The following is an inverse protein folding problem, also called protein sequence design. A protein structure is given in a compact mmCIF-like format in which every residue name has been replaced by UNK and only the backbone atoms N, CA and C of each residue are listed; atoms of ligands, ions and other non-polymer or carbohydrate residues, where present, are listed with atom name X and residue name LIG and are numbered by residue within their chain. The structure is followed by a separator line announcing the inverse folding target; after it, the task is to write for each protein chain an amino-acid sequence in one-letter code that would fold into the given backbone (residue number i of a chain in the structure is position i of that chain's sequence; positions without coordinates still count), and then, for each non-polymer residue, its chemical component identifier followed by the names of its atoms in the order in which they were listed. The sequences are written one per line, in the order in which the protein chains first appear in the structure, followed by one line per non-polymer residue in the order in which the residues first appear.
data_IF_744174761709
#
_entry.id   IF_744174761709
#
_cell.length_a   1.000
_cell.length_b   1.000
_cell.length_c   1.000
_cell.angle_alpha   90.00
_cell.angle_beta   90.00
_cell.angle_gamma   90.00
#
_symmetry.space_group_name_H-M   'P 1'
#
loop_
_entity.id
_entity.type
_entity.pdbx_description
1 polymer ?
#
# COMPACT_ATOMS: atom_id res chain seq x y z
N UNK A 1 18.96 -49.80 57.08
CA UNK A 1 18.15 -50.12 56.41
C UNK A 1 17.07 -48.53 56.44
N UNK A 2 16.84 -47.87 55.43
CA UNK A 2 15.52 -46.71 55.88
C UNK A 2 16.08 -45.52 56.35
N UNK A 3 15.46 -44.62 55.91
CA UNK A 3 15.09 -43.42 55.03
C UNK A 3 15.32 -42.20 54.31
N UNK A 4 15.16 -41.75 53.53
CA UNK A 4 15.48 -40.89 52.87
C UNK A 4 14.51 -40.05 53.36
N UNK A 5 14.54 -38.92 53.90
CA UNK A 5 13.47 -37.86 54.07
C UNK A 5 13.92 -35.91 53.33
N UNK A 6 13.72 -36.50 51.97
CA UNK A 6 14.18 -35.13 51.49
C UNK A 6 13.12 -33.78 51.34
N UNK A 7 13.49 -32.80 51.39
CA UNK A 7 13.02 -31.78 52.13
C UNK A 7 12.11 -30.57 50.21
N UNK A 8 10.97 -30.88 50.53
CA UNK A 8 9.93 -30.35 48.98
C UNK A 8 10.14 -28.93 49.21
N UNK A 9 10.98 -28.16 48.86
CA UNK A 9 10.70 -26.65 48.28
C UNK A 9 10.05 -26.75 47.04
N UNK A 10 9.38 -26.36 46.89
CA UNK A 10 8.25 -26.34 45.70
C UNK A 10 8.63 -25.03 44.71
N UNK A 11 10.01 -25.54 43.70
CA UNK A 11 10.26 -24.29 42.89
C UNK A 11 9.33 -24.00 41.90
N UNK A 12 8.20 -22.92 41.67
CA UNK A 12 7.94 -22.82 40.55
C UNK A 12 8.86 -22.45 39.16
N UNK A 13 8.45 -23.70 38.65
CA UNK A 13 9.56 -23.30 37.19
C UNK A 13 8.58 -22.99 36.64
N UNK A 14 8.85 -21.56 35.64
CA UNK A 14 8.13 -20.62 35.12
C UNK A 14 8.62 -21.67 33.58
N UNK A 15 8.04 -21.99 32.61
CA UNK A 15 8.00 -22.96 31.02
C UNK A 15 8.58 -21.34 30.71
N UNK A 16 10.14 -21.42 30.33
CA UNK A 16 10.20 -20.16 28.69
C UNK A 16 9.33 -21.18 27.60
N UNK A 17 8.33 -20.42 27.47
CA UNK A 17 7.68 -20.47 25.89
C UNK A 17 8.80 -20.31 24.60
N UNK A 18 9.51 -21.11 24.02
CA UNK A 18 10.50 -20.88 23.27
C UNK A 18 9.23 -20.07 22.34
N UNK A 19 9.40 -19.46 21.55
CA UNK A 19 8.51 -18.26 20.87
C UNK A 19 9.42 -19.00 19.17
N UNK A 20 8.80 -19.75 18.73
CA UNK A 20 8.64 -20.79 17.42
C UNK A 20 8.37 -19.85 16.72
N UNK A 21 8.86 -19.38 15.72
CA UNK A 21 8.29 -17.95 14.61
C UNK A 21 7.63 -19.22 13.72
N UNK A 22 6.52 -18.41 13.46
CA UNK A 22 5.41 -19.18 12.85
C UNK A 22 5.90 -19.27 11.15
N UNK A 23 5.72 -21.00 10.64
CA UNK A 23 6.35 -21.10 9.63
C UNK A 23 5.36 -20.37 8.62
N UNK A 24 5.76 -20.27 7.31
CA UNK A 24 5.64 -18.83 6.36
C UNK A 24 5.30 -18.13 6.75
N UNK A 25 5.93 -16.78 6.23
CA UNK A 25 5.58 -15.89 5.92
C UNK A 25 5.49 -15.99 4.64
N UNK A 26 3.89 -16.07 4.46
CA UNK A 26 3.67 -16.89 3.20
C UNK A 26 3.81 -15.97 1.92
N UNK A 27 4.37 -16.14 0.84
CA UNK A 27 4.68 -15.77 -0.82
C UNK A 27 3.04 -15.24 -1.33
N UNK A 28 3.16 -13.91 -1.20
CA UNK A 28 1.81 -13.40 -2.10
C UNK A 28 1.16 -14.34 -3.34
N UNK A 29 -0.02 -14.34 -3.62
CA UNK A 29 0.03 -15.12 -4.59
C UNK A 29 0.70 -14.37 -6.26
N UNK A 30 0.64 -15.11 -7.20
CA UNK A 30 0.58 -14.59 -8.84
C UNK A 30 -0.64 -13.86 -8.94
N UNK A 31 -0.56 -12.12 -9.34
CA UNK A 31 -1.55 -11.43 -9.54
C UNK A 31 -2.35 -12.48 -10.92
N UNK A 32 -2.12 -13.41 -11.52
CA UNK A 32 -2.49 -13.51 -12.50
C UNK A 32 -3.01 -15.46 -12.11
N UNK A 33 -4.35 -15.37 -12.79
CA UNK A 33 -5.49 -16.79 -12.49
C UNK A 33 -4.91 -17.79 -13.16
N UNK A 34 -4.50 -18.88 -12.56
CA UNK A 34 -3.78 -20.11 -13.10
C UNK A 34 -4.71 -21.39 -12.74
N UNK A 35 -4.22 -22.56 -13.22
CA UNK A 35 -4.74 -24.03 -12.73
C UNK A 35 -4.56 -24.27 -11.16
N UNK A 36 -3.26 -23.78 -10.61
CA UNK A 36 -2.53 -23.84 -9.49
C UNK A 36 -2.78 -22.09 -8.59
N UNK A 37 -3.54 -21.40 -9.07
CA UNK A 37 -3.32 -20.07 -8.65
C UNK A 37 -4.99 -19.58 -8.75
N UNK A 38 -5.77 -20.48 -8.41
CA UNK A 38 -7.38 -20.18 -8.01
C UNK A 38 -7.81 -19.28 -6.86
N UNK A 39 -8.59 -18.16 -7.23
CA UNK A 39 -9.92 -17.56 -5.88
C UNK A 39 -10.06 -18.99 -5.12
N UNK A 40 -10.06 -18.94 -3.86
CA UNK A 40 -10.64 -20.48 -2.95
C UNK A 40 -11.57 -20.07 -3.16
N UNK A 41 -12.44 -20.97 -2.68
CA UNK A 41 -14.40 -21.65 -3.13
C UNK A 41 -14.46 -21.00 -1.97
N UNK A 42 -14.22 -20.42 -0.63
CA UNK A 42 -14.83 -19.83 0.37
C UNK A 42 -15.07 -18.30 0.28
N UNK A 43 -13.96 -17.84 -0.51
CA UNK A 43 -14.39 -16.57 -0.85
C UNK A 43 -15.38 -15.96 -1.54
N UNK A 44 -16.58 -15.90 -1.06
CA UNK A 44 -18.05 -15.29 -2.11
C UNK A 44 -17.97 -13.49 -1.68
N UNK A 45 -18.78 -12.78 -2.46
CA UNK A 45 -18.49 -11.09 -2.56
C UNK A 45 -19.09 -11.54 -1.12
N UNK A 46 -20.19 -11.80 -0.72
CA UNK A 46 -20.57 -11.75 0.24
C UNK A 46 -19.97 -11.42 1.52
N UNK A 47 -19.13 -12.45 1.76
CA UNK A 47 -18.21 -12.50 2.71
C UNK A 47 -17.26 -11.22 2.62
N UNK A 48 -16.88 -11.23 1.59
CA UNK A 48 -16.09 -9.71 1.17
C UNK A 48 -16.71 -8.44 2.01
N UNK A 49 -18.05 -8.65 1.21
CA UNK A 49 -18.68 -7.45 1.95
C UNK A 49 -18.95 -7.42 3.78
N UNK A 50 -19.23 -8.64 3.91
CA UNK A 50 -19.33 -8.56 5.79
C UNK A 50 -18.29 -8.10 6.62
N UNK A 51 -16.76 -8.81 6.00
CA UNK A 51 -15.10 -8.16 6.14
C UNK A 51 -14.94 -6.88 5.92
N UNK A 52 -15.75 -6.40 5.04
CA UNK A 52 -15.42 -5.00 4.62
C UNK A 52 -16.58 -3.99 5.92
N UNK A 53 -17.89 -4.53 5.91
CA UNK A 53 -18.50 -4.02 7.21
C UNK A 53 -18.35 -3.65 8.26
N UNK A 54 -17.34 -5.22 8.72
CA UNK A 54 -17.07 -5.63 10.47
C UNK A 54 -16.23 -4.19 10.83
N UNK A 55 -15.72 -3.29 9.68
CA UNK A 55 -14.18 -2.35 10.18
C UNK A 55 -15.46 -0.69 9.32
N UNK A 56 -15.98 -0.89 8.38
CA UNK A 56 -16.72 0.05 8.03
C UNK A 56 -18.46 -0.30 7.82
N UNK A 57 -19.14 -0.14 8.87
CA UNK A 57 -20.38 -0.23 9.18
C UNK A 57 -21.00 0.88 8.64
N UNK A 58 -20.69 1.97 8.30
CA UNK A 58 -21.98 2.63 7.72
C UNK A 58 -20.74 3.28 5.90
N UNK A 59 -20.86 2.12 5.03
CA UNK A 59 -20.50 1.98 4.47
C UNK A 59 -21.46 3.29 2.99
N UNK A 60 -21.04 3.47 2.51
CA UNK A 60 -21.76 4.28 1.29
C UNK A 60 -22.80 3.29 0.81
N UNK A 61 -24.10 3.51 0.38
CA UNK A 61 -24.79 2.86 -0.57
C UNK A 61 -24.19 2.31 -1.97
N UNK A 62 -23.91 3.00 -2.81
CA UNK A 62 -23.08 3.25 -3.90
C UNK A 62 -22.11 2.00 -4.06
N UNK A 63 -21.58 1.32 -2.81
CA UNK A 63 -20.50 0.50 -2.49
C UNK A 63 -20.79 -1.08 -2.32
N UNK A 64 -22.18 -1.34 -1.84
CA UNK A 64 -23.09 -1.98 -1.68
C UNK A 64 -22.45 -3.28 -2.88
N UNK A 65 -22.34 -3.32 -4.19
CA UNK A 65 -21.74 -4.50 -4.89
C UNK A 65 -20.66 -4.35 -5.20
N UNK A 66 -19.89 -3.74 -4.35
CA UNK A 66 -18.31 -3.67 -5.01
C UNK A 66 -17.43 -5.13 -4.70
N UNK A 67 -17.49 -5.86 -4.10
CA UNK A 67 -17.05 -7.24 -3.99
C UNK A 67 -17.60 -8.10 -5.00
N UNK A 68 -18.51 -7.79 -5.57
CA UNK A 68 -19.25 -8.06 -6.87
C UNK A 68 -18.85 -7.73 -8.36
N UNK A 69 -18.20 -6.83 -8.23
CA UNK A 69 -17.78 -5.82 -9.68
C UNK A 69 -16.21 -6.68 -9.26
N UNK A 70 -15.50 -6.72 -8.26
CA UNK A 70 -14.07 -7.27 -8.12
C UNK A 70 -14.04 -8.82 -8.27
N UNK A 71 -14.93 -9.65 -8.29
CA UNK A 71 -15.19 -11.09 -8.71
C UNK A 71 -15.46 -10.65 -10.32
N UNK A 72 -16.46 -10.08 -10.63
CA UNK A 72 -16.81 -10.33 -12.08
C UNK A 72 -15.72 -9.56 -13.10
N UNK A 73 -15.16 -8.25 -12.76
CA UNK A 73 -13.57 -8.22 -13.76
C UNK A 73 -12.95 -9.03 -13.41
N UNK A 74 -12.06 -9.23 -12.50
CA UNK A 74 -11.38 -9.89 -12.03
C UNK A 74 -11.90 -11.61 -12.67
N UNK A 75 -12.58 -12.39 -12.58
CA UNK A 75 -12.94 -13.26 -13.41
C UNK A 75 -12.49 -13.41 -15.43
N UNK A 76 -13.36 -11.97 -15.70
CA UNK A 76 -13.13 -11.92 -16.88
C UNK A 76 -11.60 -11.36 -17.67
N UNK A 77 -10.78 -11.18 -16.67
CA UNK A 77 -9.53 -10.41 -16.96
C UNK A 77 -8.77 -11.60 -16.13
N UNK A 78 -8.78 -12.16 -15.81
CA UNK A 78 -7.76 -13.27 -14.78
C UNK A 78 -7.35 -13.43 -14.27
N UNK A 79 -7.50 -11.97 -12.92
CA UNK A 79 -6.72 -11.47 -11.88
C UNK A 79 -7.06 -12.01 -10.81
N UNK A 80 -6.24 -12.27 -9.77
CA UNK A 80 -6.87 -12.82 -8.45
C UNK A 80 -7.19 -11.21 -7.52
N UNK A 81 -8.78 -11.28 -7.56
CA UNK A 81 -9.69 -10.33 -7.21
C UNK A 81 -9.45 -10.31 -5.88
N UNK A 82 -9.87 -11.29 -4.96
CA UNK A 82 -9.26 -11.81 -3.99
C UNK A 82 -8.69 -10.72 -2.97
N UNK A 83 -7.46 -10.56 -3.57
CA UNK A 83 -5.78 -9.61 -3.17
C UNK A 83 -6.12 -8.35 -4.00
N UNK A 84 -6.98 -8.13 -5.23
CA UNK A 84 -7.47 -7.05 -5.60
C UNK A 84 -8.35 -6.47 -4.79
N UNK A 85 -9.25 -7.05 -4.19
CA UNK A 85 -10.21 -6.60 -3.08
C UNK A 85 -9.30 -6.10 -1.77
N UNK A 86 -9.02 -6.99 -1.31
CA UNK A 86 -7.95 -6.74 0.05
C UNK A 86 -6.78 -5.74 0.02
N UNK A 87 -6.02 -5.23 -1.49
CA UNK A 87 -5.57 -4.18 -1.56
C UNK A 87 -6.39 -2.59 -1.67
N UNK A 88 -7.69 -3.01 -2.09
CA UNK A 88 -8.66 -1.87 -2.31
C UNK A 88 -8.98 -1.37 -0.86
N UNK A 89 -9.25 -2.68 0.50
CA UNK A 89 -9.29 -2.26 1.55
C UNK A 89 -7.86 -1.48 2.52
N UNK A 90 -6.63 -1.54 2.11
CA UNK A 90 -6.21 -1.18 2.22
C UNK A 90 -5.76 0.38 1.64
N UNK A 91 -5.68 0.35 0.40
CA UNK A 91 -5.87 1.98 -0.10
C UNK A 91 -6.67 3.18 -0.05
N UNK A 92 -8.08 2.12 0.16
CA UNK A 92 -9.53 3.05 1.07
C UNK A 92 -9.42 3.17 1.71
N UNK A 93 -8.79 3.14 2.79
CA UNK A 93 -9.22 2.68 4.64
C UNK A 93 -10.16 2.18 4.49
N UNK A 94 -11.08 0.81 4.05
CA UNK A 94 -12.53 -0.01 4.09
C UNK A 94 -13.24 1.21 3.43
N UNK A 95 -12.54 2.35 2.74
CA UNK A 95 -13.91 2.71 1.68
C UNK A 95 -14.45 3.94 2.37
N UNK A 96 -13.62 4.14 3.76
CA UNK A 96 -13.88 5.64 4.57
C UNK A 96 -13.35 6.72 3.59
N UNK A 97 -12.20 6.27 2.78
CA UNK A 97 -11.94 7.85 2.32
C UNK A 97 -11.13 8.60 3.11
N UNK A 98 -11.11 7.95 4.30
CA UNK A 98 -10.40 9.02 5.69
C UNK A 98 -9.05 8.55 6.22
N UNK A 99 -8.04 9.56 6.63
CA UNK A 99 -7.32 8.69 7.05
C UNK A 99 -7.30 8.94 8.38
N UNK A 100 -6.89 7.83 9.50
CA UNK A 100 -7.09 7.69 10.91
C UNK A 100 -7.09 8.54 11.62
N UNK A 101 -6.88 10.58 11.24
CA UNK A 101 -7.04 11.11 11.94
C UNK A 101 -8.31 11.95 11.05
N UNK A 102 -9.35 11.47 10.74
CA UNK A 102 -10.45 11.49 10.72
C UNK A 102 -10.52 12.20 9.12
N UNK A 103 -9.27 12.80 9.22
CA UNK A 103 -9.37 13.74 7.41
C UNK A 103 -9.55 12.98 6.60
N UNK A 104 -10.00 13.18 4.84
CA UNK A 104 -9.70 12.88 3.97
C UNK A 104 -8.46 13.22 3.60
N UNK A 105 -8.23 11.67 3.24
CA UNK A 105 -7.36 11.33 2.09
C UNK A 105 -7.32 12.14 0.64
N UNK A 106 -6.41 12.00 -0.16
CA UNK A 106 -6.43 12.59 -1.47
C UNK A 106 -7.54 12.00 -2.36
N UNK A 107 -7.77 10.84 -2.55
CA UNK A 107 -8.98 10.61 -3.32
C UNK A 107 -10.38 10.88 -2.58
N UNK A 108 -11.04 11.06 -2.96
CA UNK A 108 -12.87 11.21 -3.15
C UNK A 108 -13.22 10.15 -2.96
N UNK A 109 -14.47 10.05 -2.31
CA UNK A 109 -15.27 9.04 -2.65
C UNK A 109 -16.39 9.10 -3.74
N UNK A 110 -16.73 10.28 -4.41
CA UNK A 110 -16.81 10.49 -5.46
C UNK A 110 -16.25 9.75 -6.58
N UNK A 111 -15.03 10.05 -7.05
CA UNK A 111 -14.05 9.51 -7.87
C UNK A 111 -14.21 7.81 -8.55
N UNK A 112 -14.55 7.26 -7.33
CA UNK A 112 -14.67 5.49 -7.51
C UNK A 112 -13.64 5.08 -7.70
N UNK A 113 -11.96 5.72 -6.67
CA UNK A 113 -10.82 5.37 -7.41
C UNK A 113 -10.44 4.56 -6.37
N UNK A 114 -9.88 3.28 -6.17
CA UNK A 114 -9.86 2.15 -5.13
C UNK A 114 -8.67 1.84 -4.83
N UNK A 115 -7.65 2.21 -5.74
CA UNK A 115 -6.72 2.00 -5.56
C UNK A 115 -5.25 3.13 -5.73
N UNK A 116 -5.57 4.61 -5.35
CA UNK A 116 -4.52 5.71 -5.45
C UNK A 116 -4.00 5.68 -7.33
N UNK A 117 -4.73 5.47 -7.94
CA UNK A 117 -4.50 5.45 -9.32
C UNK A 117 -4.00 6.46 -9.66
N UNK A 118 -3.02 7.06 -9.77
CA UNK A 118 -2.83 8.56 -10.28
C UNK A 118 -2.37 9.61 -9.46
N UNK A 119 -2.55 9.13 -8.56
CA UNK A 119 -2.31 10.18 -6.57
C UNK A 119 -0.58 10.23 -6.98
N UNK A 120 -0.29 11.43 -6.19
CA UNK A 120 1.21 11.73 -6.14
C UNK A 120 1.76 12.34 -4.68
N UNK A 121 0.14 12.30 -4.04
CA UNK A 121 0.23 12.99 -2.48
C UNK A 121 0.02 14.01 -2.87
N UNK A 122 -0.52 14.77 -1.50
CA UNK A 122 -0.62 16.40 -1.59
C UNK A 122 -1.47 17.13 -2.01
N UNK A 123 -2.99 16.19 -2.29
CA UNK A 123 -4.38 16.65 -2.74
C UNK A 123 -4.19 16.37 -4.32
N UNK A 124 -3.21 15.77 -4.86
CA UNK A 124 -3.53 15.29 -6.41
C UNK A 124 -4.34 14.43 -6.27
N UNK A 125 -5.64 14.12 -6.81
CA UNK A 125 -6.80 13.35 -6.62
C UNK A 125 -6.63 12.02 -7.01
N UNK A 126 -5.30 11.88 -8.36
CA UNK A 126 -5.33 10.91 -9.43
C UNK A 126 -6.60 11.02 -10.30
N UNK A 127 -7.19 9.66 -11.26
CA UNK A 127 -7.93 9.46 -11.99
C UNK A 127 -9.00 9.51 -10.96
N UNK A 128 -10.38 9.32 -11.91
CA UNK A 128 -11.44 9.34 -11.57
C UNK A 128 -12.48 8.47 -12.73
N UNK A 129 -13.41 8.22 -11.78
CA UNK A 129 -14.14 6.89 -12.93
C UNK A 129 -15.71 6.84 -12.44
N UNK A 130 -16.63 6.74 -13.89
CA UNK A 130 -18.04 7.27 -13.57
C UNK A 130 -18.58 6.29 -13.40
N UNK A 131 -18.63 5.31 -12.37
CA UNK A 131 -19.31 4.45 -11.51
C UNK A 131 -17.86 3.51 -10.85
N UNK A 132 -18.45 2.99 -9.66
CA UNK A 132 -17.92 1.92 -8.93
C UNK A 132 -17.30 0.74 -9.52
N UNK A 133 -18.06 0.24 -10.83
CA UNK A 133 -17.80 -0.99 -11.65
C UNK A 133 -16.71 -0.72 -12.62
N UNK A 134 -16.75 0.59 -13.12
CA UNK A 134 -15.56 1.18 -13.83
C UNK A 134 -14.22 1.49 -12.86
N UNK A 135 -13.93 2.09 -11.67
CA UNK A 135 -13.33 1.89 -11.18
C UNK A 135 -12.67 0.84 -10.14
N UNK A 136 -13.79 -0.08 -10.28
CA UNK A 136 -12.95 -1.47 -10.04
C UNK A 136 -12.25 -2.15 -11.22
N UNK A 137 -12.63 -2.05 -12.41
CA UNK A 137 -12.18 -2.27 -14.05
C UNK A 137 -10.65 -1.64 -13.82
N UNK A 138 -10.12 -0.16 -13.54
CA UNK A 138 -9.24 0.27 -13.58
C UNK A 138 -8.30 -0.02 -12.79
N UNK A 139 -8.54 -0.52 -11.55
CA UNK A 139 -7.86 -1.33 -10.93
C UNK A 139 -7.13 -3.02 -11.49
N UNK A 140 -8.13 -3.53 -12.25
CA UNK A 140 -7.97 -4.64 -12.11
C UNK A 140 -7.14 -5.04 -13.35
N UNK A 141 -7.46 -3.74 -14.31
CA UNK A 141 -6.45 -3.67 -15.59
C UNK A 141 -5.07 -3.14 -15.15
N UNK A 142 -4.89 -2.26 -13.94
CA UNK A 142 -3.77 -1.86 -13.34
C UNK A 142 -2.77 -2.78 -12.97
N UNK A 143 -3.25 -3.98 -12.06
CA UNK A 143 -3.00 -5.22 -11.81
C UNK A 143 -2.87 -5.92 -13.38
N UNK A 144 -3.04 -6.24 -14.41
CA UNK A 144 -2.84 -6.81 -15.63
C UNK A 144 -1.55 -6.28 -16.52
N UNK A 145 -1.26 -4.87 -16.13
CA UNK A 145 -0.24 -3.97 -16.71
C UNK A 145 1.25 -4.44 -15.57
N UNK A 146 0.91 -4.14 -14.19
CA UNK A 146 1.88 -4.73 -13.00
C UNK A 146 2.32 -6.30 -13.16
N UNK A 147 1.07 -7.32 -14.11
CA UNK A 147 1.54 -8.65 -14.07
C UNK A 147 2.54 -8.59 -15.60
N UNK A 148 2.98 -7.41 -16.38
CA UNK A 148 4.15 -7.75 -17.56
C UNK A 148 2.82 -8.26 -18.68
N UNK A 149 1.50 -8.05 -18.68
CA UNK A 149 0.56 -8.24 -19.58
C UNK A 149 0.08 -6.54 -20.09
N UNK A 150 -0.11 -6.50 -21.30
CA UNK A 150 -0.47 -4.89 -21.88
C UNK A 150 -2.14 -5.09 -22.43
N UNK A 151 -2.64 -3.88 -21.59
CA UNK A 151 -4.05 -3.50 -21.58
C UNK A 151 -4.21 -2.72 -22.76
N UNK A 152 -5.17 -3.21 -23.48
CA UNK A 152 -5.28 -2.61 -25.28
C UNK A 152 -6.62 -1.48 -25.48
N UNK A 153 -7.11 -1.42 -23.94
CA UNK A 153 -8.40 -0.12 -23.69
C UNK A 153 -8.32 0.03 -22.69
N UNK A 154 -7.32 0.27 -21.86
CA UNK A 154 -7.19 0.95 -20.19
C UNK A 154 -8.85 1.64 -20.02
N UNK A 155 -9.02 1.36 -18.40
CA UNK A 155 -10.22 2.52 -18.56
C UNK A 155 -9.61 3.76 -17.23
N UNK A 156 -8.59 3.23 -16.66
CA UNK A 156 -7.50 4.34 -16.19
C UNK A 156 -6.36 4.89 -16.70
N UNK A 157 -6.60 6.37 -16.93
CA UNK A 157 -5.76 7.28 -18.03
C UNK A 157 -4.01 6.89 -17.43
N UNK A 158 -4.46 6.69 -15.63
CA UNK A 158 -2.79 6.22 -15.72
C UNK A 158 -2.55 5.08 -16.25
N UNK A 159 -2.79 4.33 -16.58
CA UNK A 159 -2.88 3.07 -17.31
C UNK A 159 -2.53 2.85 -18.61
N UNK A 160 -3.75 3.98 -19.31
CA UNK A 160 -3.23 4.04 -20.93
C UNK A 160 -1.55 4.84 -21.11
N UNK A 161 -1.16 5.50 -20.21
CA UNK A 161 -0.26 6.29 -19.86
C UNK A 161 1.43 6.04 -20.01
N UNK A 162 1.10 5.08 -19.13
CA UNK A 162 2.60 4.66 -17.91
C UNK A 162 1.99 2.85 -18.33
N UNK A 163 1.76 2.49 -18.88
CA UNK A 163 1.99 0.74 -18.83
C UNK A 163 2.57 0.24 -19.55
N UNK A 164 3.60 1.07 -20.60
CA UNK A 164 4.66 0.20 -21.22
C UNK A 164 6.08 0.32 -19.69
N UNK A 165 6.17 1.27 -19.48
CA UNK A 165 7.00 1.30 -18.49
C UNK A 165 6.20 0.61 -17.06
N UNK A 166 5.39 -0.04 -16.44
CA UNK A 166 4.96 -0.80 -15.72
C UNK A 166 5.26 -2.15 -16.24
N UNK A 167 4.86 -1.85 -17.21
CA UNK A 167 5.15 -3.69 -18.48
C UNK A 167 6.62 -4.10 -17.94
N UNK A 168 7.31 -3.43 -18.51
CA UNK A 168 9.26 -3.33 -18.54
C UNK A 168 9.97 -3.42 -17.45
N UNK A 169 8.97 -2.83 -16.55
CA UNK A 169 9.77 -3.34 -14.99
C UNK A 169 9.01 -4.40 -14.56
N UNK A 170 8.31 -5.17 -14.43
CA UNK A 170 7.68 -6.01 -14.35
C UNK A 170 8.29 -7.70 -14.81
N UNK A 171 8.66 -7.25 -16.00
CA UNK A 171 9.42 -8.63 -17.19
C UNK A 171 10.64 -9.02 -16.41
N UNK A 172 11.44 -7.35 -16.10
CA UNK A 172 12.46 -7.17 -15.47
C UNK A 172 12.88 -8.29 -13.99
N UNK A 173 11.74 -8.88 -13.72
CA UNK A 173 11.66 -10.06 -12.46
C UNK A 173 12.16 -10.96 -13.07
N UNK A 174 12.17 -11.34 -14.47
CA UNK A 174 12.26 -12.96 -15.14
C UNK A 174 10.97 -13.95 -14.28
N UNK A 175 10.32 -13.80 -13.64
CA UNK A 175 9.28 -14.74 -13.41
C UNK A 175 8.02 -14.14 -13.40
N UNK A 176 7.09 -15.05 -12.96
CA UNK A 176 5.63 -14.39 -12.77
C UNK A 176 5.83 -13.30 -11.15
N UNK A 177 4.86 -12.79 -11.65
CA UNK A 177 4.37 -10.89 -10.39
C UNK A 177 3.83 -11.35 -9.12
N UNK A 178 4.17 -11.47 -8.37
CA UNK A 178 3.08 -11.82 -7.15
C UNK A 178 2.29 -10.15 -6.75
N UNK A 179 1.45 -10.23 -6.06
CA UNK A 179 1.21 -9.07 -5.13
C UNK A 179 2.44 -8.86 -4.47
N UNK A 180 3.21 -9.26 -3.57
CA UNK A 180 4.33 -9.12 -3.32
C UNK A 180 5.24 -7.95 -4.00
N UNK A 181 4.99 -8.09 -4.44
CA UNK A 181 6.03 -7.37 -6.13
C UNK A 181 5.32 -6.29 -6.43
N UNK A 182 4.21 -5.73 -5.78
CA UNK A 182 4.13 -4.60 -6.17
C UNK A 182 4.38 -3.69 -4.96
N UNK A 183 4.91 -4.14 -3.90
CA UNK A 183 6.13 -3.02 -2.70
C UNK A 183 7.16 -2.59 -3.08
N UNK A 184 6.92 -1.33 -3.29
CA UNK A 184 8.06 -0.38 -3.87
C UNK A 184 8.00 -0.15 -5.57
N UNK A 185 6.82 -0.48 -5.56
CA UNK A 185 6.39 -0.51 -7.12
C UNK A 185 5.06 0.04 -7.56
N UNK A 186 3.87 -0.31 -7.13
CA UNK A 186 2.72 0.76 -6.67
C UNK A 186 2.50 1.99 -5.66
N UNK A 187 3.39 1.25 -4.17
CA UNK A 187 3.32 1.82 -3.15
C UNK A 187 4.42 2.21 -2.96
N UNK A 188 5.30 3.03 -2.20
CA UNK A 188 6.12 3.76 -1.85
C UNK A 188 7.07 2.83 -0.67
N UNK A 189 5.81 2.45 -0.05
CA UNK A 189 5.73 1.43 1.17
C UNK A 189 6.78 0.21 1.32
N UNK A 190 7.77 0.27 1.93
CA UNK A 190 8.97 -1.38 2.12
C UNK A 190 8.32 -2.51 2.70
N UNK A 191 6.54 -2.51 3.37
CA UNK A 191 5.58 -3.06 3.60
C UNK A 191 4.76 -3.67 3.11
N UNK A 192 4.30 -3.03 1.92
CA UNK A 192 2.94 -2.73 1.38
C UNK A 192 2.58 -4.43 1.17
N UNK A 193 3.28 -5.55 0.72
CA UNK A 193 3.16 -6.86 0.36
C UNK A 193 2.74 -7.65 1.63
N UNK A 194 3.17 -6.89 2.66
CA UNK A 194 2.86 -7.58 4.18
C UNK A 194 1.40 -7.01 4.76
N UNK A 195 1.31 -5.83 4.16
CA UNK A 195 -0.18 -4.97 5.18
C UNK A 195 -1.12 -6.08 3.76
N UNK A 196 -1.01 -5.97 2.51
CA UNK A 196 -2.13 -6.79 1.81
C UNK A 196 -2.16 -8.66 2.83
N UNK A 197 -0.87 -8.79 2.57
CA UNK A 197 -1.25 -9.82 3.38
C UNK A 197 -1.79 -10.49 4.99
N UNK A 198 -1.69 -9.39 5.65
CA UNK A 198 -2.18 -9.66 6.97
C UNK A 198 -3.64 -9.34 7.27
N UNK A 199 -4.58 -8.19 5.80
CA UNK A 199 -5.56 -7.85 5.53
C UNK A 199 -6.35 -9.44 5.08
N UNK A 200 -5.54 -10.20 4.18
CA UNK A 200 -6.13 -11.17 3.40
C UNK A 200 -5.78 -12.53 4.67
N UNK A 201 -5.11 -12.62 5.65
CA UNK A 201 -5.02 -13.75 6.76
C UNK A 201 -6.19 -13.20 7.71
N UNK A 202 -6.06 -12.11 8.02
CA UNK A 202 -7.67 -11.80 8.83
C UNK A 202 -8.78 -11.64 8.18
N UNK A 203 -8.96 -12.09 6.74
CA UNK A 203 -10.18 -12.35 5.92
C UNK A 203 -10.22 -14.05 6.10
N UNK A 204 -9.17 -14.25 5.74
CA UNK A 204 -9.38 -16.16 5.79
C UNK A 204 -9.42 -16.57 7.18
N UNK A 205 -9.03 -16.30 8.07
CA UNK A 205 -9.08 -16.38 9.66
C UNK A 205 -10.45 -16.82 9.95
N UNK A 206 -10.96 -15.44 9.50
CA UNK A 206 -12.51 -15.37 10.08
C UNK A 206 -13.44 -15.87 9.23
N UNK A 207 -13.20 -15.80 7.77
CA UNK A 207 -14.66 -15.89 6.68
C UNK A 207 -14.25 -17.56 6.05
N UNK A 208 -12.98 -18.36 5.87
CA UNK A 208 -12.54 -19.07 5.88
C UNK A 208 -12.29 -20.57 6.22
N UNK A 209 -12.53 -20.55 7.71
CA UNK A 209 -12.40 -21.18 8.27
C UNK A 209 -12.99 -23.01 8.98
N UNK A 210 -13.36 -23.01 7.50
CA UNK A 210 -14.40 -24.35 7.48
C UNK A 210 -15.53 -24.26 8.83
N UNK A 211 -15.62 -23.64 9.49
CA UNK A 211 -17.44 -23.61 10.28
C UNK A 211 -18.21 -23.44 9.39
N UNK A 212 -18.18 -22.08 8.89
CA UNK A 212 -19.36 -21.76 8.09
C UNK A 212 -19.02 -22.17 6.18
N UNK A 213 -19.49 -23.66 6.12
CA UNK A 213 -20.26 -24.26 5.15
C UNK A 213 -21.38 -24.08 4.90
N UNK A 214 -21.75 -23.55 3.41
CA UNK A 214 -22.66 -22.95 2.66
C UNK A 214 -23.38 -21.52 3.45
N UNK A 215 -23.34 -20.55 2.39
CA UNK A 215 -24.83 -19.57 2.37
C UNK A 215 -25.81 -20.35 2.15
N UNK A 216 -27.01 -20.31 3.14
CA UNK A 216 -28.32 -20.37 3.01
C UNK A 216 -28.90 -20.06 1.82
N UNK A 217 -29.53 -21.22 0.42
CA UNK A 217 -30.09 -20.21 -0.84
C UNK A 217 -30.78 -19.99 -0.68
N UNK A 218 -31.15 -18.54 -0.21
CA UNK A 218 -32.64 -18.03 -0.28
C UNK A 218 -33.06 -18.15 -2.26
N UNK A 219 -33.76 -19.24 -2.60
CA UNK A 219 -33.64 -19.05 -4.03
C UNK A 219 -34.31 -18.35 -4.70
N UNK A 220 -34.17 -17.29 -4.87
CA UNK A 220 -34.87 -16.18 -5.44
C UNK A 220 -34.62 -16.58 -7.37
N UNK A 221 -35.79 -16.61 -7.68
CA UNK A 221 -36.14 -17.35 -8.99
C UNK A 221 -35.56 -16.35 -10.23
N UNK A 222 -34.90 -17.31 -11.05
CA UNK A 222 -34.00 -16.98 -12.13
C UNK A 222 -35.00 -18.00 -13.36
N UNK A 223 -35.70 -16.36 -13.49
CA UNK A 223 -36.85 -16.43 -15.35
C UNK A 223 -35.74 -16.84 -16.01
N UNK A 224 -35.69 -17.96 -17.05
CA UNK A 224 -35.11 -18.32 -17.79
C UNK A 224 -34.73 -17.26 -19.18
N UNK A 225 -33.69 -16.46 -19.43
CA UNK A 225 -33.34 -15.86 -20.91
C UNK A 225 -33.76 -16.45 -22.07
N UNK A 226 -34.13 -15.61 -23.11
CA UNK A 226 -34.34 -15.94 -24.18
C UNK A 226 -33.52 -16.76 -24.91
N UNK A 227 -33.29 -17.55 -25.50
CA UNK A 227 -32.25 -18.21 -26.12
C UNK A 227 -31.97 -17.23 -27.74
N UNK A 228 -31.26 -16.61 -28.09
CA UNK A 228 -31.33 -15.92 -29.49
C UNK A 228 -30.16 -16.69 -30.14
N UNK A 229 -30.33 -17.29 -31.32
CA UNK A 229 -29.70 -18.17 -32.06
C UNK A 229 -29.04 -17.42 -33.09
N UNK A 230 -27.64 -17.48 -33.38
CA UNK A 230 -26.92 -17.04 -34.29
C UNK A 230 -27.19 -16.97 -35.66
N UNK A 231 -27.18 -16.05 -36.08
CA UNK A 231 -27.48 -16.34 -37.99
C UNK A 231 -26.59 -16.29 -38.75
N UNK A 232 -26.14 -16.46 -39.80
CA UNK A 232 -24.89 -16.31 -40.46
C UNK A 232 -25.06 -15.54 -41.54
N UNK A 233 -24.42 -13.92 -41.53
CA UNK A 233 -24.10 -13.46 -42.82
C UNK A 233 -23.26 -12.53 -43.00
N UNK A 234 -22.45 -12.75 -43.83
CA UNK A 234 -20.84 -12.18 -44.41
C UNK A 234 -21.36 -11.29 -45.54
N UNK A 235 -19.71 -11.14 -46.00
CA UNK A 235 -19.58 -9.38 -46.73
C UNK A 235 -19.62 -8.64 -46.14
N UNK A 236 -18.44 -7.50 -46.49
CA UNK A 236 -17.46 -7.04 -47.62
C UNK A 236 -16.66 -6.92 -46.94
N UNK A 237 -15.24 -7.27 -47.33
CA UNK A 237 -14.12 -6.63 -46.99
C UNK A 237 -13.73 -5.60 -48.30
N UNK A 238 -13.64 -4.22 -47.67
CA UNK A 238 -13.31 -3.23 -49.13
C UNK A 238 -11.92 -2.53 -48.95
N UNK A 239 -10.95 -2.24 -49.95
CA UNK A 239 -9.76 -1.97 -49.44
C UNK A 239 -9.34 -0.35 -49.89
N UNK A 240 -8.83 0.52 -49.68
CA UNK A 240 -8.54 1.75 -50.23
C UNK A 240 -7.30 2.93 -49.64
N UNK A 241 -6.14 3.01 -50.47
CA UNK A 241 -5.34 4.17 -50.25
C UNK A 241 -4.76 3.92 -51.40
N UNK A 242 -3.49 4.81 -51.68
CA UNK A 242 -3.40 6.42 -51.31
C UNK A 242 -3.79 7.51 -50.88
N UNK A 243 -4.00 8.93 -50.52
CA UNK A 243 -2.66 9.49 -51.13
C UNK A 243 -2.50 10.76 -49.74
N UNK A 244 -1.45 11.40 -48.96
CA UNK A 244 -0.83 11.80 -49.72
C UNK A 244 -0.79 13.65 -50.44
N UNK A 245 -0.58 14.82 -49.40
CA UNK A 245 -0.23 15.60 -49.57
C UNK A 245 0.17 16.64 -48.19
N UNK A 246 1.41 17.10 -48.32
CA UNK A 246 1.97 18.65 -47.44
C UNK A 246 1.73 18.82 -45.99
N UNK A 247 3.09 19.17 -45.80
CA UNK A 247 3.19 19.43 -44.25
C UNK A 247 3.79 20.84 -44.51
N UNK A 248 3.85 21.65 -43.55
CA UNK A 248 4.87 22.96 -43.60
C UNK A 248 5.66 23.03 -42.30
N UNK A 249 7.01 23.33 -42.82
CA UNK A 249 8.24 24.08 -42.25
C UNK A 249 8.34 24.36 -40.44
N UNK A 250 9.85 24.02 -40.25
CA UNK A 250 10.39 24.35 -38.77
C UNK A 250 10.54 25.59 -38.69
N UNK A 251 10.57 25.82 -37.74
CA UNK A 251 11.30 26.98 -37.02
C UNK A 251 12.37 27.11 -36.14
N UNK A 252 13.75 27.09 -35.88
CA UNK A 252 15.21 27.25 -35.30
C UNK A 252 15.53 28.34 -35.12
N UNK A 253 16.55 28.50 -34.58
CA UNK A 253 17.72 29.33 -34.01
C UNK A 253 17.33 30.71 -32.82
N UNK A 254 18.11 30.99 -32.17
CA UNK A 254 19.77 31.05 -31.85
C UNK A 254 20.31 30.46 -30.32
N UNK A 255 21.11 30.62 -30.19
CA UNK A 255 22.31 30.27 -28.79
C UNK A 255 23.17 31.55 -29.23
N UNK A 256 23.99 32.03 -28.23
CA UNK A 256 25.13 33.11 -28.34
C UNK A 256 26.38 32.04 -28.06
N UNK A 257 27.41 32.01 -28.31
CA UNK A 257 28.49 31.74 -28.02
C UNK A 257 29.37 32.35 -26.99
N UNK A 258 30.11 32.27 -26.18
CA UNK A 258 30.77 32.65 -25.11
C UNK A 258 31.96 32.05 -23.84
N UNK A 259 33.20 31.57 -24.61
CA UNK A 259 34.16 31.50 -23.65
C UNK A 259 35.22 32.50 -24.19
N UNK A 260 36.03 33.27 -22.86
CA UNK A 260 37.01 32.07 -22.80
C UNK A 260 36.92 32.31 -21.05
N UNK A 261 38.03 31.63 -20.08
CA UNK A 261 39.56 30.79 -20.63
C UNK A 261 40.57 31.73 -20.13
N UNK A 262 40.76 31.00 -18.74
CA UNK A 262 42.36 31.81 -17.99
C UNK A 262 42.05 30.37 -16.99
N UNK A 263 42.99 29.46 -16.50
CA UNK A 263 44.31 29.69 -16.15
C UNK A 263 44.02 30.13 -14.84
N UNK A 264 45.06 29.69 -13.69
CA UNK A 264 45.55 28.30 -13.60
C UNK A 264 46.61 27.63 -12.30
N UNK A 265 47.45 26.84 -12.12
CA UNK A 265 48.54 26.63 -11.07
C UNK A 265 47.79 25.78 -9.93
N UNK A 266 48.82 25.65 -9.08
CA UNK A 266 48.42 24.51 -7.88
C UNK A 266 49.65 24.65 -6.32
N UNK A 267 48.90 24.57 -5.11
CA UNK A 267 50.19 24.31 -4.27
C UNK A 267 49.49 23.42 -3.11
N UNK A 268 50.29 22.97 -2.83
CA UNK A 268 50.10 21.67 -1.63
C UNK A 268 51.20 21.53 -0.84
N UNK A 269 50.95 20.77 0.20
CA UNK A 269 51.17 21.02 1.70
C UNK A 269 50.73 22.17 2.48
N UNK A 270 51.00 21.76 4.06
CA UNK A 270 51.36 21.37 4.55
C UNK A 270 50.12 20.28 6.07
N UNK A 271 50.28 19.19 6.55
CA UNK A 271 49.75 18.34 7.53
C UNK A 271 50.22 18.54 8.70
N UNK A 272 49.74 18.77 9.85
CA UNK A 272 50.18 18.94 11.30
C UNK A 272 49.20 17.92 11.94
N UNK A 273 49.59 16.70 12.80
CA UNK A 273 48.97 16.14 13.67
C UNK A 273 48.84 17.25 14.74
N UNK A 274 47.42 17.50 15.89
CA UNK A 274 47.69 18.19 17.28
C UNK A 274 47.14 17.15 18.16
N UNK A 275 47.48 16.64 19.46
CA UNK A 275 47.36 15.48 20.11
C UNK A 275 46.30 16.21 21.06
N UNK A 276 45.13 14.99 21.41
CA UNK A 276 44.00 15.12 22.13
C UNK A 276 44.55 15.48 23.27
N UNK A 277 43.52 16.53 24.18
CA UNK A 277 43.20 16.71 25.62
C UNK A 277 42.17 15.37 26.08
N UNK A 278 42.03 15.40 27.28
CA UNK A 278 41.10 13.93 27.60
C UNK A 278 39.52 14.07 27.62
N UNK A 279 39.01 13.33 28.30
CA UNK A 279 37.53 13.35 27.80
C UNK A 279 36.97 14.11 29.10
N UNK A 280 36.50 15.21 28.80
CA UNK A 280 35.48 15.74 29.98
C UNK A 280 34.36 15.21 29.35
N UNK A 281 33.20 14.67 30.26
CA UNK A 281 31.97 14.56 30.01
C UNK A 281 30.88 15.78 29.98
N UNK A 282 30.42 15.59 27.94
CA UNK A 282 29.87 16.66 27.50
C UNK A 282 28.98 17.35 28.59
N UNK A 283 28.63 18.46 28.64
CA UNK A 283 27.23 19.08 29.44
C UNK A 283 26.38 18.37 28.86
N UNK A 284 24.95 18.28 29.70
CA UNK A 284 23.52 18.32 29.28
C UNK A 284 23.65 19.29 27.83
N UNK A 285 23.21 18.83 26.64
CA UNK A 285 23.29 19.90 25.79
C UNK A 285 21.91 21.16 26.09
N UNK A 286 22.51 21.66 25.08
CA UNK A 286 21.29 23.14 25.31
C UNK A 286 19.88 22.37 24.70
N UNK A 287 18.93 23.03 25.36
CA UNK A 287 17.39 21.87 24.98
C UNK A 287 16.92 22.55 23.49
N UNK A 288 17.29 21.84 22.50
CA UNK A 288 17.55 22.20 20.75
C UNK A 288 15.94 22.04 20.78
N UNK A 289 15.99 22.86 20.19
CA UNK A 289 15.02 23.80 18.99
C UNK A 289 14.19 22.60 19.38
N UNK A 290 12.67 22.29 19.16
CA UNK A 290 12.04 20.95 19.29
C UNK A 290 10.68 21.87 18.94
N UNK A 291 9.77 20.36 17.73
CA UNK A 291 8.59 20.58 17.29
C UNK A 291 7.75 19.30 17.50
N UNK A 292 7.02 19.46 17.64
CA UNK A 292 5.62 18.51 17.94
C UNK A 292 4.94 18.57 16.35
N UNK A 293 4.95 17.07 15.78
CA UNK A 293 4.68 17.25 14.43
C UNK A 293 3.28 16.18 15.10
N UNK A 294 2.21 15.67 13.90
CA UNK A 294 1.23 14.70 13.58
C UNK A 294 1.41 14.12 12.11
N UNK A 295 0.93 12.93 12.24
CA UNK A 295 1.05 12.07 11.19
C UNK A 295 0.05 10.74 11.22
N UNK A 296 -0.64 10.09 10.40
CA UNK A 296 -1.51 9.03 10.46
C UNK A 296 -1.87 8.19 8.86
N UNK A 297 -1.87 6.98 9.07
CA UNK A 297 -2.29 5.82 7.84
C UNK A 297 -3.49 5.24 8.36
N UNK A 298 -3.97 5.78 9.52
CA UNK A 298 -5.09 4.80 10.09
C UNK A 298 -5.44 4.89 11.48
N UNK A 299 -6.80 3.86 12.14
CA UNK A 299 -6.50 3.59 12.84
C UNK A 299 -6.69 3.90 14.64
N UNK A 300 -7.06 3.62 15.84
CA UNK A 300 -7.11 4.49 16.90
C UNK A 300 -5.45 5.09 17.84
N UNK A 301 -4.72 4.00 17.43
CA UNK A 301 -3.59 4.22 18.41
C UNK A 301 -2.89 4.79 17.57
N UNK A 302 -1.86 5.32 18.28
CA UNK A 302 -0.94 6.50 18.26
C UNK A 302 0.70 5.59 18.53
N UNK A 303 1.89 6.02 17.57
CA UNK A 303 3.41 5.72 17.80
C UNK A 303 3.72 7.15 18.29
N UNK A 304 4.72 7.32 19.08
CA UNK A 304 4.95 8.53 19.19
C UNK A 304 6.62 8.13 18.91
N UNK A 305 7.00 9.14 17.64
CA UNK A 305 8.22 9.01 17.30
C UNK A 305 9.26 10.12 17.35
N UNK A 306 10.27 9.85 17.83
CA UNK A 306 11.58 11.19 17.92
C UNK A 306 12.81 11.00 16.95
N UNK A 307 12.71 12.10 15.95
CA UNK A 307 14.20 12.25 15.04
C UNK A 307 14.59 13.59 15.37
N UNK A 308 16.29 13.82 14.76
CA UNK A 308 16.39 14.86 14.69
C UNK A 308 17.08 15.44 13.31
N UNK A 309 16.81 16.80 13.06
CA UNK A 309 17.01 17.32 11.23
C UNK A 309 16.98 18.63 11.65
N UNK A 310 18.45 19.43 11.23
CA UNK A 310 18.36 20.60 11.34
C UNK A 310 18.97 21.09 12.28
N UNK A 311 19.55 20.24 13.12
CA UNK A 311 19.64 20.44 14.63
C UNK A 311 18.17 20.96 15.61
N UNK A 312 16.91 20.41 14.94
CA UNK A 312 15.80 20.34 15.64
C UNK A 312 15.45 19.12 16.01
N UNK A 313 14.53 18.92 17.35
CA UNK A 313 14.18 17.55 17.49
C UNK A 313 12.83 18.00 17.65
N UNK A 314 11.74 16.46 15.95
CA UNK A 314 11.04 16.36 16.24
C UNK A 314 10.66 15.37 16.79
N UNK A 315 9.03 15.86 17.48
CA UNK A 315 8.13 14.21 18.06
C UNK A 315 7.02 14.26 17.32
N UNK A 316 6.76 13.46 16.38
CA UNK A 316 5.86 12.92 15.45
C UNK A 316 4.76 12.23 16.04
N UNK A 317 3.73 12.77 16.63
CA UNK A 317 2.19 11.63 16.95
C UNK A 317 2.07 11.16 15.92
N UNK A 318 2.46 9.81 15.62
CA UNK A 318 2.02 9.08 14.29
C UNK A 318 0.43 8.04 14.54
N UNK A 319 -0.15 8.38 13.93
CA UNK A 319 -1.36 7.43 14.61
C UNK A 319 -1.34 6.48 13.17
N UNK A 320 -1.78 5.08 13.83
CA UNK A 320 -1.58 3.75 13.22
C UNK A 320 -3.18 2.62 13.25
N UNK A 321 -3.02 2.10 12.16
CA UNK A 321 -3.43 0.90 12.46
C UNK A 321 -3.26 -0.36 13.55
N UNK A 322 -4.40 -0.52 14.41
CA UNK A 322 -4.16 -1.68 15.59
C UNK A 322 -3.66 -3.19 14.67
N UNK A 323 -2.28 -3.41 15.26
CA UNK A 323 -1.81 -4.72 14.99
C UNK A 323 -0.79 -4.08 13.57
N UNK A 324 -0.56 -2.81 13.49
CA UNK A 324 0.27 -2.51 12.09
C UNK A 324 1.28 -1.61 13.17
N UNK A 325 1.16 -1.24 14.23
CA UNK A 325 1.71 0.00 15.19
C UNK A 325 3.32 0.42 14.69
N UNK A 326 3.76 -0.88 14.86
CA UNK A 326 5.10 -1.12 14.97
C UNK A 326 5.62 -0.61 12.81
N UNK A 327 5.21 -1.63 11.85
CA UNK A 327 5.26 -1.66 10.44
C UNK A 327 4.42 -0.23 10.26
N UNK A 328 3.93 0.45 10.97
CA UNK A 328 3.82 2.21 10.29
C UNK A 328 4.77 3.24 11.08
N UNK A 329 5.17 2.78 11.82
CA UNK A 329 5.60 3.48 12.68
C UNK A 329 7.62 3.15 11.71
N UNK A 330 7.76 1.82 11.63
CA UNK A 330 9.29 2.10 10.77
C UNK A 330 8.97 2.39 9.08
N UNK A 331 7.80 2.39 8.95
CA UNK A 331 7.83 3.05 7.47
C UNK A 331 7.85 4.39 7.21
N UNK A 332 7.26 4.77 8.41
CA UNK A 332 6.93 6.58 8.18
C UNK A 332 8.90 7.05 8.70
N UNK A 333 8.88 5.98 9.32
CA UNK A 333 10.87 6.95 9.97
C UNK A 333 11.79 6.46 8.57
N UNK A 334 11.70 5.79 7.86
CA UNK A 334 11.95 5.29 6.19
C UNK A 334 12.01 6.67 5.80
N UNK A 335 10.99 7.20 5.77
CA UNK A 335 10.46 7.97 4.40
C UNK A 335 10.48 9.59 5.19
N UNK A 336 10.48 9.58 6.32
CA UNK A 336 9.97 10.86 6.65
C UNK A 336 10.78 11.51 7.87
N UNK A 337 10.89 10.27 8.69
CA UNK A 337 11.84 10.94 10.16
C UNK A 337 12.95 9.87 9.95
N UNK A 338 13.84 9.82 9.17
CA UNK A 338 15.04 9.17 8.71
C UNK A 338 16.11 9.81 10.32
N UNK A 339 16.03 8.42 10.95
CA UNK A 339 17.34 8.18 11.81
C UNK A 339 16.32 8.48 13.19
N UNK A 340 15.09 8.78 13.25
CA UNK A 340 14.26 8.95 14.05
C UNK A 340 13.88 7.26 14.52
N UNK A 341 12.88 6.92 15.96
CA UNK A 341 12.76 6.15 16.71
C UNK A 341 11.51 6.07 17.33
N UNK A 342 11.14 4.79 17.12
CA UNK A 342 9.48 5.21 18.02
C UNK A 342 10.13 4.88 19.66
N UNK A 343 9.70 6.07 20.24
CA UNK A 343 9.75 6.47 21.83
C UNK A 343 8.45 6.01 22.88
N UNK A 344 7.49 5.45 22.17
CA UNK A 344 6.28 4.73 22.96
C UNK A 344 5.37 4.80 22.07
N UNK A 345 4.35 3.91 22.74
CA UNK A 345 3.08 3.32 22.42
C UNK A 345 1.74 3.76 22.72
N UNK A 346 0.73 4.83 22.31
CA UNK A 346 -0.09 4.94 23.03
C UNK A 346 -1.88 4.58 22.19
N UNK A 347 -2.41 4.67 23.39
CA UNK A 347 -4.06 4.20 22.83
C UNK A 347 -4.84 5.10 22.42
N UNK A 348 -4.24 6.50 22.00
CA UNK A 348 -4.77 6.98 21.09
C UNK A 348 -3.94 8.39 20.72
N UNK A 349 -3.94 9.43 19.76
CA UNK A 349 -3.22 10.16 19.15
C UNK A 349 -3.25 10.95 19.80
N UNK A 350 -3.93 11.47 21.03
CA UNK A 350 -4.53 12.63 21.79
C UNK A 350 -3.16 11.96 22.93
N UNK A 351 -3.53 11.05 23.37
CA UNK A 351 -1.97 10.54 24.80
C UNK A 351 -0.62 10.54 23.95
N UNK A 352 -0.37 10.38 22.40
CA UNK A 352 0.78 10.67 21.58
C UNK A 352 1.24 11.87 22.10
N UNK A 353 0.48 12.70 21.53
CA UNK A 353 0.63 14.44 21.34
C UNK A 353 0.73 14.96 22.82
N UNK A 354 -0.20 14.74 24.19
CA UNK A 354 0.51 15.13 25.19
C UNK A 354 1.44 14.55 26.09
N UNK A 355 2.12 13.78 25.42
CA UNK A 355 3.75 13.58 25.75
C UNK A 355 4.16 13.31 24.83
N UNK A 356 4.01 14.55 23.25
CA UNK A 356 4.95 14.78 22.65
C UNK A 356 5.16 16.73 23.15
N UNK A 357 4.37 17.17 23.64
CA UNK A 357 4.00 18.49 24.56
C UNK A 357 4.84 18.85 25.35
N UNK A 358 4.88 17.49 26.11
CA UNK A 358 5.99 17.24 27.83
C UNK A 358 7.34 16.78 27.31
N UNK A 359 7.42 16.23 26.03
CA UNK A 359 8.96 16.37 25.62
C UNK A 359 9.34 17.50 25.01
N UNK A 360 8.38 18.72 24.80
CA UNK A 360 8.89 19.99 23.38
C UNK A 360 7.91 20.75 24.17
N UNK A 361 7.86 21.23 25.37
CA UNK A 361 7.00 22.43 26.22
C UNK A 361 7.19 23.62 24.91
N UNK A 362 6.42 24.20 24.46
CA UNK A 362 6.30 25.74 23.86
C UNK A 362 7.11 26.78 24.84
N UNK A 363 7.53 27.56 24.44
CA UNK A 363 8.41 28.90 24.86
C UNK A 363 6.91 29.94 24.68
#
# INVERSE_FOLDING_TARGET
MTDTSDARRRKRGAKKVAWLAPPNAQKLPPIRISAANRVPACVTPDRLMAFLADRNPRLYPQFKRIAYYYRQHGEAWRVRWDYAFFQMLLETNFLSYKTGGGRWGDVRISQNNFAGIGTTGGGVPGDAFPTVSAGVLGQIQHLVAYSGERVAKPVAKRTADMQDQIIAISLRLGRTVTFNDLTRRWAVDRRYGRSIAWVADRFFSKYCNGRDSEPTVVAETRKPKPSIKPSPERIKLATARPDEKAAPAARRLPAPDGTPGIGGTAAVKVGLRTISPPHVPAPAADPAKCRVWTASYGGEKAILIKSTRDDEVHYTALQVLDGFEQTMADTYIDVHAKGGAPIGRYPSKRDALIKAFELCPVK
#
